data_IF_624573355381
#
_entry.id   IF_624573355381
#
_cell.length_a   1.000
_cell.length_b   1.000
_cell.length_c   1.000
_cell.angle_alpha   90.00
_cell.angle_beta   90.00
_cell.angle_gamma   90.00
#
_symmetry.space_group_name_H-M   'P 1'
#
loop_
_entity.id
_entity.type
_entity.pdbx_description
1 polymer ?
#
# COMPACT_ATOMS: atom_id res chain seq x y z
N UNK A 1 -23.43 22.41 -16.63
CA UNK A 1 -22.63 23.11 -16.74
C UNK A 1 -21.59 22.81 -15.93
N UNK A 2 -20.08 22.45 -16.26
CA UNK A 2 -19.48 21.71 -15.36
C UNK A 2 -18.81 21.73 -14.52
N UNK A 3 -19.15 21.02 -13.29
CA UNK A 3 -18.23 21.50 -12.20
C UNK A 3 -17.08 20.29 -12.42
N UNK A 4 -15.96 20.96 -12.65
CA UNK A 4 -14.40 20.89 -12.73
C UNK A 4 -14.11 21.06 -11.43
N UNK A 5 -14.04 19.97 -10.55
CA UNK A 5 -13.58 19.34 -9.28
C UNK A 5 -12.41 19.93 -9.62
N UNK A 6 -11.37 20.89 -9.17
CA UNK A 6 -9.81 20.98 -9.20
C UNK A 6 -9.19 19.76 -8.42
N UNK A 7 -8.54 19.06 -9.18
CA UNK A 7 -7.70 17.97 -8.71
C UNK A 7 -6.96 18.58 -7.03
N UNK A 8 -7.78 17.97 -5.85
CA UNK A 8 -7.33 18.13 -5.05
C UNK A 8 -6.16 17.51 -4.78
N UNK A 9 -4.58 18.15 -5.26
CA UNK A 9 -3.50 17.28 -4.71
C UNK A 9 -3.30 17.76 -3.44
N UNK A 10 -2.89 16.73 -2.33
CA UNK A 10 -2.83 16.97 -0.75
C UNK A 10 -1.42 16.73 -1.06
N UNK A 11 -0.50 17.08 -0.44
CA UNK A 11 0.77 16.89 -0.33
C UNK A 11 1.18 16.89 1.55
N UNK A 12 1.57 16.42 2.09
CA UNK A 12 2.02 15.76 3.33
C UNK A 12 3.01 15.31 3.73
N UNK A 13 4.19 16.55 4.15
CA UNK A 13 5.05 16.41 4.85
C UNK A 13 5.49 15.41 6.34
N UNK A 14 6.23 14.56 6.21
CA UNK A 14 6.13 13.66 7.61
C UNK A 14 8.09 13.52 7.82
N UNK A 15 7.76 14.00 9.16
CA UNK A 15 9.26 14.48 9.49
C UNK A 15 8.95 13.34 10.63
N UNK A 16 10.41 12.32 10.20
CA UNK A 16 10.51 11.05 10.53
C UNK A 16 11.33 11.53 12.03
N UNK A 17 12.47 12.21 12.47
CA UNK A 17 13.01 12.83 13.58
C UNK A 17 14.02 12.59 13.46
N UNK A 18 14.51 11.26 13.12
CA UNK A 18 15.96 10.65 12.91
C UNK A 18 16.29 10.43 11.17
N UNK A 19 17.35 9.17 11.80
CA UNK A 19 18.01 8.62 10.27
C UNK A 19 16.99 7.54 9.82
N UNK A 20 16.89 7.09 8.42
CA UNK A 20 16.44 6.12 8.41
C UNK A 20 16.99 4.86 7.91
N UNK A 21 17.16 3.43 7.99
CA UNK A 21 17.69 2.73 6.87
C UNK A 21 17.00 2.42 6.14
N UNK A 22 17.57 1.40 5.21
CA UNK A 22 17.02 1.35 3.71
C UNK A 22 16.10 0.36 3.94
N UNK A 23 15.56 -0.33 5.54
CA UNK A 23 15.21 -1.40 5.68
C UNK A 23 14.15 -0.93 6.75
N UNK A 24 13.91 -0.38 6.86
CA UNK A 24 12.51 0.49 8.01
C UNK A 24 12.18 1.12 7.10
N UNK A 25 12.80 1.79 6.10
CA UNK A 25 12.23 3.03 4.63
C UNK A 25 10.98 1.74 4.11
N UNK A 26 11.55 0.67 3.47
CA UNK A 26 10.86 -0.44 3.41
C UNK A 26 9.29 -1.03 4.23
N UNK A 27 10.24 -1.09 5.23
CA UNK A 27 9.09 -1.56 6.36
C UNK A 27 7.73 -0.25 6.46
N UNK A 28 8.44 1.14 6.90
CA UNK A 28 7.05 2.33 6.30
C UNK A 28 6.61 1.84 5.21
N UNK A 29 6.85 1.81 4.45
CA UNK A 29 6.30 2.19 2.88
C UNK A 29 5.15 0.82 3.22
N UNK A 30 5.32 -0.64 3.21
CA UNK A 30 5.27 -1.37 3.63
C UNK A 30 3.16 -1.59 4.71
N UNK A 31 3.90 -0.96 5.65
CA UNK A 31 2.15 -0.51 6.72
C UNK A 31 1.77 0.86 5.92
N UNK A 32 2.34 1.86 5.44
CA UNK A 32 1.64 2.95 4.66
C UNK A 32 0.62 1.83 3.82
N UNK A 33 1.32 1.21 2.89
CA UNK A 33 0.15 0.60 1.67
C UNK A 33 -0.77 -0.66 2.68
N UNK A 34 -0.66 -1.32 3.56
CA UNK A 34 -2.15 -1.86 4.43
C UNK A 34 -3.03 -0.71 4.69
N UNK A 35 -2.49 0.12 5.31
CA UNK A 35 -2.96 1.04 5.70
C UNK A 35 -3.91 1.86 4.83
N UNK A 36 -3.35 1.84 3.67
CA UNK A 36 -4.03 2.83 2.77
C UNK A 36 -5.67 1.75 2.23
N UNK A 37 -5.13 0.28 1.72
CA UNK A 37 -5.80 -0.52 1.28
C UNK A 37 -7.09 -0.90 2.80
N UNK A 38 -6.96 -0.58 3.69
CA UNK A 38 -8.06 -0.42 4.71
C UNK A 38 -8.68 0.28 4.45
N UNK A 39 -8.25 1.47 4.43
CA UNK A 39 -8.58 3.33 4.82
C UNK A 39 -9.86 3.20 3.37
N UNK A 40 -9.35 2.88 2.39
CA UNK A 40 -10.07 2.93 0.90
C UNK A 40 -10.64 1.78 0.70
N UNK A 41 -11.03 1.19 2.00
CA UNK A 41 -12.17 -0.12 1.93
C UNK A 41 -11.58 -1.16 0.61
N UNK A 42 -10.34 -1.50 0.26
CA UNK A 42 -9.82 -2.41 -0.94
C UNK A 42 -9.61 -3.81 0.41
N UNK A 43 -9.72 -3.49 1.69
CA UNK A 43 -9.79 -5.02 2.22
C UNK A 43 -11.03 -4.89 3.25
N UNK A 44 -11.33 -5.87 3.80
CA UNK A 44 -12.94 -5.66 4.91
C UNK A 44 -12.29 -5.67 6.23
N UNK A 45 -11.05 -6.14 6.46
CA UNK A 45 -10.69 -5.46 8.03
C UNK A 45 -8.80 -5.19 8.09
N UNK A 46 -8.22 -4.95 8.83
CA UNK A 46 -7.04 -4.33 8.72
C UNK A 46 -6.38 -5.54 8.78
N UNK A 47 -5.37 -5.75 7.80
CA UNK A 47 -3.76 -6.61 7.25
C UNK A 47 -3.78 -7.74 8.17
N UNK A 48 -3.42 -7.52 9.69
CA UNK A 48 -3.56 -8.93 10.66
C UNK A 48 -4.49 -9.32 10.66
N UNK A 49 -5.92 -8.63 11.10
CA UNK A 49 -6.75 -9.10 11.13
C UNK A 49 -7.45 -10.50 10.33
N UNK A 50 -7.50 -10.02 9.02
CA UNK A 50 -7.49 -10.25 8.29
C UNK A 50 -6.82 -11.95 7.51
N UNK A 51 -5.66 -11.81 7.77
CA UNK A 51 -4.42 -12.81 7.94
C UNK A 51 -4.84 -14.07 9.16
N UNK A 52 -5.49 -13.36 10.59
CA UNK A 52 -5.61 -14.09 11.67
C UNK A 52 -7.23 -15.15 11.24
N UNK A 53 -8.01 -14.16 10.45
CA UNK A 53 -9.12 -14.72 10.17
C UNK A 53 -9.34 -16.08 9.09
N UNK A 54 -8.77 -15.60 8.37
CA UNK A 54 -8.34 -16.54 6.98
C UNK A 54 -6.89 -17.65 6.96
N UNK A 55 -6.42 -17.72 8.36
CA UNK A 55 -5.64 -18.67 8.75
C UNK A 55 -6.30 -19.54 9.72
N UNK A 56 -7.40 -18.80 10.85
CA UNK A 56 -8.37 -19.82 11.41
C UNK A 56 -9.24 -20.74 10.96
N UNK A 57 -10.12 -19.58 9.62
CA UNK A 57 -10.72 -20.56 8.95
C UNK A 57 -10.06 -21.52 7.84
N UNK A 58 -9.26 -21.50 7.75
CA UNK A 58 -8.22 -22.92 7.05
C UNK A 58 -7.77 -24.09 8.16
N UNK A 59 -7.57 -23.52 9.58
CA UNK A 59 -7.97 -24.73 10.09
C UNK A 59 -9.18 -25.31 10.12
N UNK A 60 -10.40 -24.76 10.34
CA UNK A 60 -11.77 -24.71 10.91
C UNK A 60 -12.39 -25.90 9.18
N UNK A 61 -11.72 -25.29 8.15
CA UNK A 61 -12.42 -26.22 7.05
C UNK A 61 -11.68 -27.48 7.01
N UNK A 62 -10.41 -28.09 7.46
CA UNK A 62 -9.98 -29.05 7.85
C UNK A 62 -11.20 -30.19 8.18
N UNK A 63 -12.25 -29.71 9.43
CA UNK A 63 -13.06 -30.28 9.84
C UNK A 63 -14.47 -30.32 9.57
N UNK A 64 -14.35 -30.01 8.19
CA UNK A 64 -15.96 -30.37 7.18
C UNK A 64 -17.09 -29.43 7.53
N UNK A 65 -17.00 -28.20 7.57
CA UNK A 65 -18.44 -27.71 8.04
C UNK A 65 -18.91 -26.91 6.68
N UNK A 66 -20.30 -27.08 6.55
CA UNK A 66 -20.64 -27.13 5.44
C UNK A 66 -21.31 -25.36 5.59
N UNK A 67 -20.78 -24.66 5.05
CA UNK A 67 -20.80 -22.88 5.03
C UNK A 67 -22.60 -22.92 3.34
N UNK A 68 -22.59 -21.75 3.33
CA UNK A 68 -23.25 -21.40 2.10
C UNK A 68 -22.30 -20.91 1.22
N UNK A 69 -22.88 -21.34 0.08
CA UNK A 69 -22.25 -20.91 -1.39
C UNK A 69 -21.58 -19.59 -1.62
N UNK A 70 -22.59 -18.41 -0.80
CA UNK A 70 -22.06 -17.26 -1.08
C UNK A 70 -21.01 -16.92 -0.49
N UNK A 71 -20.69 -17.46 0.87
CA UNK A 71 -20.06 -17.18 1.97
C UNK A 71 -18.53 -17.53 1.95
N UNK A 72 -18.73 -18.92 0.91
CA UNK A 72 -17.60 -19.56 0.35
C UNK A 72 -16.61 -18.29 -0.43
N UNK A 73 -17.66 -18.08 -1.86
CA UNK A 73 -17.21 -17.05 -2.83
C UNK A 73 -16.86 -16.04 -2.26
N UNK A 74 -17.18 -15.25 -1.41
CA UNK A 74 -16.74 -14.25 -0.24
C UNK A 74 -15.49 -14.64 0.45
N UNK A 75 -15.26 -15.45 0.83
CA UNK A 75 -13.83 -15.92 1.58
C UNK A 75 -12.67 -15.80 0.84
N UNK A 76 -13.24 -16.86 -0.75
CA UNK A 76 -12.39 -17.22 -1.24
C UNK A 76 -12.00 -15.56 -1.79
N UNK A 77 -12.27 -14.71 -1.88
CA UNK A 77 -12.27 -13.34 -2.17
C UNK A 77 -11.32 -12.60 -1.89
N UNK A 78 -11.67 -12.75 -0.45
CA UNK A 78 -10.95 -12.06 0.58
C UNK A 78 -9.29 -12.83 0.69
N UNK A 79 -9.33 -14.33 0.44
CA UNK A 79 -8.11 -14.80 0.62
C UNK A 79 -7.41 -14.97 -0.41
N UNK A 80 -7.71 -14.37 -1.46
CA UNK A 80 -6.99 -14.29 -2.80
C UNK A 80 -6.55 -13.04 -2.64
N UNK A 81 -7.65 -11.60 -2.03
CA UNK A 81 -6.87 -10.33 -1.91
C UNK A 81 -5.79 -10.18 -1.00
N UNK A 82 -6.01 -11.31 0.18
CA UNK A 82 -4.85 -11.16 0.92
C UNK A 82 -2.95 -11.92 0.52
N UNK A 83 -3.53 -12.70 -0.38
CA UNK A 83 -2.59 -13.32 -1.23
C UNK A 83 -1.91 -12.40 -1.50
N UNK A 84 -2.40 -11.75 -2.69
CA UNK A 84 -2.14 -10.46 -3.64
C UNK A 84 -1.67 -9.44 -2.63
N UNK A 85 -1.60 -9.14 -1.66
CA UNK A 85 -1.52 -8.08 -0.77
C UNK A 85 -0.07 -8.51 -0.46
N UNK A 86 0.36 -9.97 0.47
CA UNK A 86 1.19 -10.38 0.56
C UNK A 86 2.19 -10.40 -0.07
N UNK A 87 2.23 -11.00 -1.55
CA UNK A 87 2.82 -11.03 -2.93
C UNK A 87 3.70 -9.66 -3.12
N UNK A 88 2.80 -8.69 -3.38
CA UNK A 88 3.15 -7.08 -3.44
C UNK A 88 3.78 -6.61 -2.25
N UNK A 89 3.93 -6.88 -0.82
CA UNK A 89 4.73 -6.03 -0.12
C UNK A 89 5.71 -7.18 0.27
N UNK A 90 5.85 -8.64 0.06
CA UNK A 90 7.36 -9.18 -0.18
C UNK A 90 8.32 -8.64 -1.38
N UNK A 91 7.69 -8.41 -2.52
CA UNK A 91 8.14 -8.49 -4.13
C UNK A 91 8.60 -6.54 -3.84
N UNK A 92 7.95 -5.93 -3.09
CA UNK A 92 8.23 -4.36 -2.84
C UNK A 92 9.46 -4.29 -1.72
N UNK A 93 9.18 -5.09 -0.81
CA UNK A 93 10.34 -5.17 0.76
C UNK A 93 11.69 -5.45 -0.03
N UNK A 94 11.41 -6.64 -1.51
CA UNK A 94 12.57 -7.25 -1.98
C UNK A 94 13.65 -6.28 -3.08
N UNK A 95 12.52 -5.36 -3.85
CA UNK A 95 13.26 -4.70 -4.47
C UNK A 95 13.65 -3.47 -3.68
N UNK A 96 12.92 -2.71 -2.88
CA UNK A 96 13.60 -1.36 -1.80
C UNK A 96 14.67 -1.54 -1.41
N UNK A 97 15.01 -3.16 -0.71
CA UNK A 97 16.30 -3.20 0.11
C UNK A 97 17.79 -3.55 -1.43
N UNK A 98 16.81 -4.06 -2.78
CA UNK A 98 17.72 -3.94 -3.57
C UNK A 98 19.14 -2.94 -3.56
N UNK A 99 20.22 -3.09 -4.52
CA UNK A 99 21.34 -2.19 -4.67
C UNK A 99 21.23 -1.23 -5.24
N UNK A 100 19.26 -0.93 -6.11
CA UNK A 100 19.40 0.18 -6.92
C UNK A 100 18.80 1.38 -5.56
N UNK A 101 18.68 2.41 -6.20
CA UNK A 101 18.04 3.46 -4.94
C UNK A 101 16.48 3.35 -5.31
N UNK A 102 15.33 3.59 -4.10
CA UNK A 102 14.47 3.82 -4.09
C UNK A 102 13.73 5.42 -4.39
N UNK A 103 13.04 5.93 -5.67
CA UNK A 103 12.90 7.39 -5.60
C UNK A 103 11.66 7.63 -5.25
N UNK A 104 10.57 6.60 -5.66
CA UNK A 104 8.93 7.14 -5.24
C UNK A 104 8.41 5.27 -5.27
N UNK A 105 7.49 5.05 -4.31
CA UNK A 105 6.19 4.44 -4.67
C UNK A 105 5.37 4.65 -4.80
N UNK A 106 4.23 4.55 -6.20
CA UNK A 106 2.81 5.22 -5.90
C UNK A 106 2.04 3.96 -6.28
N UNK A 107 0.80 4.13 -5.42
CA UNK A 107 -0.10 3.03 -5.19
C UNK A 107 -1.59 3.73 -6.17
N UNK A 108 -1.93 3.22 -7.10
CA UNK A 108 -3.33 3.56 -8.00
C UNK A 108 -4.28 2.65 -7.80
N UNK A 109 -5.35 3.41 -7.07
CA UNK A 109 -7.05 3.18 -7.20
C UNK A 109 -7.62 3.04 -8.39
N UNK A 110 -7.96 2.55 -9.03
CA UNK A 110 -8.76 2.50 -10.01
C UNK A 110 -9.24 1.52 -11.20
N UNK A 111 -10.06 1.54 -12.62
CA UNK A 111 -9.90 0.61 -13.29
C UNK A 111 -8.38 0.04 -13.77
N UNK A 112 -8.17 1.09 -14.57
CA UNK A 112 -6.35 0.67 -15.46
C UNK A 112 -5.56 1.56 -14.51
N UNK A 113 -4.44 1.93 -14.57
CA UNK A 113 -3.72 2.66 -14.29
C UNK A 113 -3.59 4.06 -14.62
N UNK A 114 -4.29 4.05 -15.94
CA UNK A 114 -4.52 5.00 -16.44
C UNK A 114 -5.25 6.14 -16.16
N UNK A 115 -6.83 5.25 -16.42
CA UNK A 115 -8.66 5.29 -15.87
C UNK A 115 -8.46 5.40 -14.21
N UNK A 116 -7.50 5.67 -13.39
CA UNK A 116 -7.52 5.66 -12.22
C UNK A 116 -8.84 6.58 -11.51
N UNK A 117 -8.55 6.55 -10.08
CA UNK A 117 -9.24 7.22 -9.36
C UNK A 117 -8.89 8.18 -8.28
N UNK A 118 -7.72 7.34 -7.92
CA UNK A 118 -7.19 7.91 -6.97
C UNK A 118 -5.29 7.21 -7.43
N UNK A 119 -4.38 8.27 -6.91
CA UNK A 119 -3.29 8.14 -6.98
C UNK A 119 -2.58 8.56 -5.21
N UNK A 120 -1.57 7.56 -4.99
CA UNK A 120 -1.11 8.45 -3.72
C UNK A 120 0.39 7.94 -4.13
N UNK A 121 0.93 9.30 -3.67
CA UNK A 121 2.68 9.04 -3.95
C UNK A 121 3.65 9.05 -2.72
N UNK A 122 4.35 7.83 -2.44
CA UNK A 122 4.90 7.93 -1.55
C UNK A 122 6.28 8.36 -1.98
N UNK A 123 6.86 9.68 -2.05
CA UNK A 123 8.24 10.16 -1.96
C UNK A 123 9.17 9.44 -0.95
N UNK A 124 10.15 8.92 -1.65
CA UNK A 124 11.28 8.36 -0.40
C UNK A 124 12.14 9.30 -0.17
N UNK A 125 12.82 9.60 1.07
CA UNK A 125 14.38 10.27 0.99
C UNK A 125 14.98 9.93 0.20
N UNK A 126 16.21 10.29 -0.29
CA UNK A 126 17.00 10.51 -1.20
C UNK A 126 18.40 10.01 -0.97
N UNK A 127 18.48 9.81 0.55
CA UNK A 127 19.63 8.99 1.66
C UNK A 127 19.02 8.19 2.17
N UNK A 128 19.26 6.71 2.62
CA UNK A 128 19.07 6.17 3.73
C UNK A 128 19.93 5.27 4.09
N UNK A 129 20.28 5.41 5.34
CA UNK A 129 21.39 4.25 5.53
C UNK A 129 21.62 2.58 5.66
N UNK A 130 22.94 2.19 5.30
CA UNK A 130 22.84 0.91 4.96
C UNK A 130 22.29 0.26 6.62
N UNK A 131 21.76 -0.86 6.14
CA UNK A 131 21.05 -1.51 7.07
C UNK A 131 22.20 -1.93 8.47
N UNK A 132 23.55 -2.04 8.07
CA UNK A 132 24.54 -2.26 9.29
C UNK A 132 25.19 -1.12 9.70
N UNK A 133 24.02 0.12 10.01
CA UNK A 133 24.86 1.24 10.69
C UNK A 133 24.44 1.04 11.82
N UNK A 134 25.65 1.00 12.72
CA UNK A 134 25.19 1.42 14.22
C UNK A 134 25.60 2.80 14.49
N UNK A 135 24.31 3.61 14.39
CA UNK A 135 24.55 5.03 14.82
C UNK A 135 23.19 5.16 15.76
N UNK A 136 23.66 6.02 16.75
CA UNK A 136 22.54 6.10 17.48
C UNK A 136 21.73 7.26 16.90
N UNK A 137 21.65 8.12 16.09
CA UNK A 137 21.12 8.43 15.42
C UNK A 137 19.96 8.33 14.47
N UNK A 138 20.30 6.72 14.13
CA UNK A 138 19.10 6.04 13.37
C UNK A 138 17.86 5.89 14.28
N UNK A 139 16.52 6.10 14.06
CA UNK A 139 15.30 5.97 14.59
C UNK A 139 15.06 4.60 14.74
N UNK A 140 14.65 3.81 15.82
CA UNK A 140 14.02 2.17 16.18
C UNK A 140 12.87 2.00 15.03
N UNK A 141 12.42 1.50 14.51
CA UNK A 141 10.92 1.26 13.79
C UNK A 141 9.57 1.67 14.20
N UNK A 142 10.12 1.36 15.57
CA UNK A 142 8.44 1.59 16.18
C UNK A 142 8.22 3.29 16.68
N UNK A 143 9.91 3.72 16.28
CA UNK A 143 9.27 5.49 16.53
C UNK A 143 9.33 6.09 15.12
N UNK A 144 9.60 5.67 14.14
CA UNK A 144 9.48 5.81 13.08
C UNK A 144 8.11 5.26 12.71
N UNK A 145 7.72 4.34 12.39
CA UNK A 145 5.62 4.02 12.62
C UNK A 145 5.13 5.04 13.32
N UNK A 146 5.27 5.47 14.66
CA UNK A 146 4.36 6.21 15.39
C UNK A 146 4.36 7.77 14.42
N UNK A 147 5.78 8.08 14.37
CA UNK A 147 5.66 9.72 13.84
C UNK A 147 5.09 9.80 12.53
N UNK A 148 5.02 8.06 11.82
CA UNK A 148 4.85 8.41 10.86
C UNK A 148 2.95 8.12 10.56
N UNK A 149 2.65 7.54 11.41
CA UNK A 149 0.91 6.85 11.59
C UNK A 149 0.72 8.47 12.19
N UNK A 150 1.55 9.06 12.87
CA UNK A 150 0.57 10.06 13.71
C UNK A 150 0.47 11.09 12.80
N UNK A 151 1.30 11.41 11.94
CA UNK A 151 1.41 12.31 10.92
C UNK A 151 0.32 12.16 10.42
N UNK A 152 0.15 10.99 9.54
CA UNK A 152 -1.01 10.80 8.56
C UNK A 152 -2.37 10.76 9.22
N UNK A 153 -2.06 10.12 10.40
CA UNK A 153 -3.56 10.60 10.77
C UNK A 153 -4.33 11.89 11.64
N UNK A 154 -3.55 12.76 11.97
CA UNK A 154 -3.42 14.16 12.37
C UNK A 154 -4.23 15.06 11.40
N UNK A 155 -3.58 14.52 9.78
CA UNK A 155 -4.04 15.15 8.58
C UNK A 155 -5.61 15.05 8.43
N UNK A 156 -6.03 16.60 9.54
CA UNK A 156 -7.39 16.73 8.72
C UNK A 156 -8.13 16.77 7.43
N UNK A 157 -7.14 17.21 6.54
CA UNK A 157 -7.30 17.54 5.33
C UNK A 157 -7.07 15.80 4.49
N UNK A 158 -6.59 14.67 4.73
CA UNK A 158 -6.23 13.23 4.30
C UNK A 158 -7.45 12.49 4.99
N UNK A 159 -7.98 13.07 6.33
CA UNK A 159 -8.85 12.38 6.79
C UNK A 159 -10.16 12.33 5.81
N UNK A 160 -10.64 13.90 5.39
CA UNK A 160 -11.58 14.21 4.97
C UNK A 160 -11.81 13.45 3.39
N UNK A 161 -10.54 13.58 2.64
CA UNK A 161 -10.54 12.87 1.52
C UNK A 161 -10.50 10.82 2.11
N UNK A 162 -10.42 10.49 3.14
CA UNK A 162 -10.80 9.02 3.21
C UNK A 162 -12.35 9.01 3.66
N UNK A 163 -13.01 9.83 4.20
CA UNK A 163 -14.68 10.22 4.45
C UNK A 163 -15.28 10.20 3.02
N UNK A 164 -14.89 10.48 2.37
CA UNK A 164 -15.70 9.83 0.48
C UNK A 164 -15.10 8.28 0.46
N UNK A 165 -16.44 7.88 0.16
CA UNK A 165 -16.35 6.26 0.12
C UNK A 165 -15.98 6.22 -1.27
N UNK A 166 -14.80 5.18 -1.16
CA UNK A 166 -14.49 4.75 -2.70
C UNK A 166 -14.87 3.00 -2.70
N UNK A 167 -15.57 2.68 -3.45
CA UNK A 167 -16.17 1.49 -4.50
C UNK A 167 -14.99 0.78 -4.69
N UNK A 168 -14.82 -0.32 -4.18
CA UNK A 168 -13.87 -1.20 -4.19
C UNK A 168 -13.34 -1.53 -5.88
N UNK A 169 -12.37 -1.54 -5.52
CA UNK A 169 -11.53 -1.27 -7.06
C UNK A 169 -10.47 -2.29 -7.48
N UNK A 170 -9.69 -2.02 -8.82
CA UNK A 170 -8.58 -2.17 -8.45
C UNK A 170 -7.43 -1.55 -8.00
N UNK A 171 -6.37 -2.36 -7.20
CA UNK A 171 -5.36 -1.50 -6.61
C UNK A 171 -3.47 -2.13 -7.85
N UNK A 172 -3.46 -1.17 -8.09
CA UNK A 172 -1.70 -0.91 -8.53
C UNK A 172 -0.85 -0.65 -7.69
N UNK A 173 0.44 -1.28 -7.91
CA UNK A 173 1.88 -0.73 -7.13
C UNK A 173 2.57 -0.17 -7.96
N UNK A 174 3.75 0.40 -7.79
CA UNK A 174 4.60 1.15 -8.72
C UNK A 174 5.58 1.56 -8.27
N UNK A 175 6.72 0.93 -8.53
CA UNK A 175 8.21 1.20 -7.59
C UNK A 175 9.32 1.89 -8.81
N UNK A 176 9.38 3.05 -8.94
CA UNK A 176 10.28 4.41 -9.17
C UNK A 176 11.85 3.63 -8.87
N UNK A 177 13.10 3.68 -9.19
CA UNK A 177 14.09 3.47 -9.33
C UNK A 177 15.26 4.16 -9.58
N UNK A 178 15.92 4.86 -9.40
CA UNK A 178 17.09 5.73 -9.96
C UNK A 178 18.33 4.78 -10.53
N UNK A 179 18.37 4.87 -11.82
CA UNK A 179 19.25 4.74 -13.14
C UNK A 179 20.52 5.63 -12.77
N UNK A 180 21.56 4.77 -11.95
CA UNK A 180 22.70 5.52 -12.78
C UNK A 180 23.13 5.20 -13.92
N UNK A 181 22.73 5.78 -14.32
CA UNK A 181 23.70 6.62 -15.93
C UNK A 181 22.58 7.78 -16.47
N UNK A 182 23.53 8.77 -16.42
CA UNK A 182 23.27 9.75 -17.56
C UNK A 182 23.19 9.15 -19.05
N UNK A 183 22.80 10.07 -19.95
CA UNK A 183 22.74 10.48 -21.59
C UNK A 183 21.84 9.54 -22.44
N UNK A 184 20.43 8.80 -21.82
CA UNK A 184 19.28 8.68 -22.64
C UNK A 184 18.07 8.96 -22.40
N UNK A 185 18.43 10.10 -21.76
CA UNK A 185 16.46 10.66 -21.02
C UNK A 185 15.77 11.28 -22.27
N UNK A 186 15.19 10.39 -23.41
CA UNK A 186 14.34 10.85 -24.07
C UNK A 186 13.70 9.68 -24.40
N UNK A 187 13.80 8.33 -23.89
CA UNK A 187 12.71 7.67 -23.86
C UNK A 187 12.34 6.69 -22.65
N UNK A 188 12.43 7.27 -21.30
CA UNK A 188 12.02 6.75 -20.34
C UNK A 188 10.90 7.10 -19.46
N UNK A 189 9.72 7.34 -20.15
CA UNK A 189 8.31 7.79 -19.93
C UNK A 189 7.78 6.68 -20.47
N UNK A 190 8.22 5.37 -20.18
CA UNK A 190 7.51 4.23 -19.82
C UNK A 190 7.78 3.92 -18.66
N UNK A 191 6.76 4.15 -18.01
CA UNK A 191 6.76 3.34 -16.50
C UNK A 191 6.94 1.96 -16.42
N UNK A 192 7.91 1.50 -15.98
CA UNK A 192 8.81 -0.08 -16.53
C UNK A 192 7.05 -0.93 -15.60
N UNK A 193 6.67 -2.19 -16.19
CA UNK A 193 5.73 -2.80 -15.03
C UNK A 193 6.67 -3.77 -14.30
N UNK A 194 6.82 -3.68 -13.40
CA UNK A 194 7.30 -3.99 -12.37
C UNK A 194 6.34 -4.14 -11.35
N UNK A 195 5.57 -5.42 -11.58
CA UNK A 195 4.53 -5.97 -10.55
C UNK A 195 2.91 -5.30 -11.32
N UNK A 196 2.81 -5.09 -11.95
CA UNK A 196 0.74 -5.25 -12.25
C UNK A 196 0.48 -6.15 -11.32
N UNK A 197 0.28 -6.06 -10.09
CA UNK A 197 -0.98 -7.05 -9.36
C UNK A 197 -2.24 -6.30 -8.88
N UNK A 198 -2.94 -6.42 -10.00
CA UNK A 198 -4.09 -6.04 -9.87
C UNK A 198 -4.87 -6.76 -8.74
N UNK A 199 -5.15 -5.82 -7.62
CA UNK A 199 -6.07 -6.60 -6.57
C UNK A 199 -7.88 -6.12 -6.97
N UNK A 200 -8.05 -7.18 -7.43
CA UNK A 200 -9.61 -6.88 -8.02
C UNK A 200 -10.68 -7.29 -6.37
N UNK A 201 -11.31 -6.20 -5.48
CA UNK A 201 -11.80 -6.41 -4.42
C UNK A 201 -13.13 -6.23 -4.81
N UNK A 202 -14.10 -6.91 -4.72
CA UNK A 202 -15.39 -7.41 -4.73
C UNK A 202 -16.31 -7.00 -3.58
N UNK A 203 -17.10 -5.75 -4.07
CA UNK A 203 -17.56 -5.21 -2.12
C UNK A 203 -18.52 -6.01 -1.83
N UNK A 204 -18.25 -6.85 -0.41
CA UNK A 204 -18.80 -6.86 0.67
C UNK A 204 -20.50 -5.69 0.87
N UNK A 205 -21.66 -5.91 0.16
CA UNK A 205 -22.51 -5.26 1.06
C UNK A 205 -22.52 -5.80 2.34
N UNK A 206 -22.25 -5.38 3.33
CA UNK A 206 -22.98 -6.06 4.60
C UNK A 206 -24.47 -6.33 4.71
N UNK A 207 -25.14 -7.24 4.74
CA UNK A 207 -26.57 -7.72 4.47
C UNK A 207 -26.87 -6.84 6.24
N UNK A 208 -28.05 -5.38 5.92
CA UNK A 208 -28.33 -5.34 7.20
C UNK A 208 -29.41 -6.45 7.48
N UNK A 209 -29.37 -7.45 8.86
CA UNK A 209 -30.45 -7.76 9.50
C UNK A 209 -31.63 -6.78 9.74
#
# INVERSE_FOLDING_TARGET
MSSSTPNKHLKLEINIGDQLTTISCGHVVAELIKFIAYQRLQIPYTYPWLKQLITKRKELDHENKKESFQSEKHFRTAETALKNLDLILKSLLLEINSPSMPDEVCIILGATPITCKEVYRLILPATCHRPQCHSSLIASDQKIHRNVFRAVVTSEKLNEMFLNTLAPTNMFVFLKKRTFNDQDALLDTMMYPLLILAMRIVSMKTVKN
#
